data_IF_931758027862
#
_entry.id   IF_931758027862
#
_cell.length_a   1.000
_cell.length_b   1.000
_cell.length_c   1.000
_cell.angle_alpha   90.00
_cell.angle_beta   90.00
_cell.angle_gamma   90.00
#
_symmetry.space_group_name_H-M   'P 1'
#
loop_
_entity.id
_entity.type
_entity.pdbx_description
1 polymer ?
#
# COMPACT_ATOMS: atom_id res chain seq x y z
N UNK A 1 -82.56 44.68 -51.59
CA UNK A 1 -81.26 44.55 -52.82
C UNK A 1 -80.33 45.59 -52.62
N UNK A 2 -79.55 45.47 -51.55
CA UNK A 2 -78.01 45.74 -51.40
C UNK A 2 -77.33 45.12 -50.53
N UNK A 3 -76.81 44.00 -50.31
CA UNK A 3 -76.11 42.60 -49.81
C UNK A 3 -75.48 42.07 -51.18
N UNK A 4 -75.68 41.82 -52.39
CA UNK A 4 -75.12 41.02 -53.39
C UNK A 4 -74.11 41.80 -53.93
N UNK A 5 -73.76 42.92 -53.79
CA UNK A 5 -73.09 43.53 -54.38
C UNK A 5 -71.63 43.65 -53.66
N UNK A 6 -71.26 43.79 -52.47
CA UNK A 6 -70.13 43.51 -52.00
C UNK A 6 -69.60 41.93 -51.88
N UNK A 7 -70.01 41.26 -52.08
CA UNK A 7 -69.37 40.31 -52.26
C UNK A 7 -68.44 39.75 -54.20
N UNK A 8 -69.10 40.62 -54.40
CA UNK A 8 -68.20 40.58 -56.03
C UNK A 8 -67.20 41.43 -56.01
N UNK A 9 -67.05 42.91 -54.77
CA UNK A 9 -65.73 43.51 -55.02
C UNK A 9 -64.72 42.86 -54.24
N UNK A 10 -65.13 41.63 -53.25
CA UNK A 10 -63.93 41.22 -52.73
C UNK A 10 -63.23 40.32 -53.45
N UNK A 11 -64.03 39.47 -53.99
CA UNK A 11 -63.94 38.22 -54.75
C UNK A 11 -62.62 38.89 -55.91
N UNK A 12 -62.57 40.42 -57.05
CA UNK A 12 -62.02 40.75 -57.59
C UNK A 12 -60.66 41.22 -56.91
N UNK A 13 -60.95 42.01 -55.84
CA UNK A 13 -59.75 42.35 -55.03
C UNK A 13 -58.38 41.33 -54.82
N UNK A 14 -59.31 40.21 -54.03
CA UNK A 14 -58.59 39.02 -53.95
C UNK A 14 -57.75 38.52 -55.43
N UNK A 15 -58.53 38.35 -56.13
CA UNK A 15 -57.92 37.59 -57.48
C UNK A 15 -56.95 38.63 -57.88
N UNK A 16 -57.57 40.19 -57.72
CA UNK A 16 -56.28 40.97 -58.63
C UNK A 16 -55.11 41.05 -57.56
N UNK A 17 -55.02 41.11 -56.17
CA UNK A 17 -53.77 40.62 -55.67
C UNK A 17 -52.89 39.09 -55.87
N UNK A 18 -53.93 38.08 -56.11
CA UNK A 18 -53.10 37.06 -56.30
C UNK A 18 -52.33 36.80 -57.78
N UNK A 19 -53.22 37.81 -58.76
CA UNK A 19 -52.39 37.93 -60.17
C UNK A 19 -51.32 39.00 -59.80
N UNK A 20 -51.43 39.84 -58.51
CA UNK A 20 -50.28 40.69 -58.81
C UNK A 20 -48.98 40.35 -57.95
N UNK A 21 -49.22 39.14 -57.07
CA UNK A 21 -48.37 38.79 -56.38
C UNK A 21 -47.63 37.00 -57.52
N UNK A 22 -48.32 36.99 -58.17
CA UNK A 22 -47.91 36.04 -58.97
C UNK A 22 -47.00 36.37 -60.68
N UNK A 23 -47.35 37.36 -61.15
CA UNK A 23 -46.59 38.45 -61.59
C UNK A 23 -45.46 39.43 -61.15
N UNK A 24 -45.55 39.69 -60.04
CA UNK A 24 -44.55 40.43 -59.08
C UNK A 24 -42.79 39.38 -59.41
N UNK A 25 -41.98 40.07 -60.18
CA UNK A 25 -41.02 39.40 -60.74
C UNK A 25 -39.81 40.22 -59.86
N UNK A 26 -40.20 40.84 -58.30
CA UNK A 26 -39.42 40.93 -57.60
C UNK A 26 -39.21 40.05 -56.67
N UNK A 27 -39.84 38.95 -56.34
CA UNK A 27 -40.11 37.41 -55.69
C UNK A 27 -38.82 37.48 -55.50
N UNK A 28 -37.86 37.40 -56.82
CA UNK A 28 -36.55 36.28 -57.06
C UNK A 28 -35.32 36.54 -56.21
N UNK A 29 -35.37 37.68 -55.22
CA UNK A 29 -34.76 37.66 -53.78
C UNK A 29 -35.30 36.84 -52.72
N UNK A 30 -36.50 36.83 -53.14
CA UNK A 30 -37.18 36.14 -51.74
C UNK A 30 -36.97 34.50 -51.99
N UNK A 31 -37.04 34.04 -53.02
CA UNK A 31 -36.81 32.69 -54.07
C UNK A 31 -34.97 32.08 -53.61
N UNK A 32 -33.95 33.47 -53.78
CA UNK A 32 -32.63 33.42 -53.83
C UNK A 32 -32.00 33.16 -52.18
N UNK A 33 -33.31 34.26 -51.31
CA UNK A 33 -33.05 34.05 -49.56
C UNK A 33 -33.49 32.36 -49.14
N UNK A 34 -34.35 32.27 -49.87
CA UNK A 34 -35.26 30.71 -49.20
C UNK A 34 -34.06 29.46 -49.70
N UNK A 35 -33.23 29.97 -50.81
CA UNK A 35 -32.69 28.70 -50.94
C UNK A 35 -31.47 28.72 -50.26
N UNK A 36 -30.73 30.01 -49.98
CA UNK A 36 -29.58 29.89 -49.19
C UNK A 36 -29.83 29.54 -47.73
N UNK A 37 -31.08 30.53 -47.19
CA UNK A 37 -31.11 30.37 -46.15
C UNK A 37 -30.95 28.74 -45.67
N UNK A 38 -31.43 27.76 -46.26
CA UNK A 38 -31.68 26.65 -45.97
C UNK A 38 -30.27 25.82 -45.21
N UNK A 39 -29.38 25.76 -46.30
CA UNK A 39 -28.51 25.15 -45.86
C UNK A 39 -27.62 26.32 -45.01
N UNK A 40 -27.77 27.40 -44.91
CA UNK A 40 -27.36 28.24 -43.42
C UNK A 40 -28.01 28.13 -42.24
N UNK A 41 -29.32 27.66 -42.22
CA UNK A 41 -29.75 26.53 -40.99
C UNK A 41 -29.25 25.17 -40.70
N UNK A 42 -29.24 24.62 -41.73
CA UNK A 42 -27.86 23.17 -41.62
C UNK A 42 -26.95 23.49 -40.96
N UNK A 43 -26.13 24.59 -41.62
CA UNK A 43 -24.79 24.74 -40.91
C UNK A 43 -25.23 25.21 -39.49
N UNK A 44 -25.86 26.00 -39.15
CA UNK A 44 -25.89 27.35 -38.06
C UNK A 44 -26.54 25.92 -37.16
N UNK A 45 -27.80 24.61 -37.30
CA UNK A 45 -27.87 23.67 -36.56
C UNK A 45 -26.82 22.54 -36.20
N UNK A 46 -25.98 22.54 -37.13
CA UNK A 46 -24.94 21.69 -37.13
C UNK A 46 -23.67 22.11 -36.06
N UNK A 47 -23.44 23.19 -35.58
CA UNK A 47 -22.94 23.73 -35.23
C UNK A 47 -23.33 23.82 -33.73
N UNK A 48 -24.46 23.65 -33.48
CA UNK A 48 -25.20 23.58 -32.30
C UNK A 48 -25.25 22.16 -31.76
N UNK A 49 -25.41 21.29 -32.46
CA UNK A 49 -25.47 19.74 -32.29
C UNK A 49 -23.76 19.63 -31.79
N UNK A 50 -22.95 20.08 -32.50
CA UNK A 50 -21.78 19.73 -32.30
C UNK A 50 -20.95 20.66 -31.15
N UNK A 51 -21.64 21.51 -30.86
CA UNK A 51 -21.24 22.47 -29.73
C UNK A 51 -22.04 21.21 -28.30
N UNK A 52 -23.06 20.61 -28.50
CA UNK A 52 -23.61 20.02 -27.39
C UNK A 52 -22.54 18.74 -27.44
N UNK A 53 -22.81 17.66 -28.44
CA UNK A 53 -21.74 16.90 -28.45
C UNK A 53 -20.26 17.37 -27.73
N UNK A 54 -19.60 17.92 -28.01
CA UNK A 54 -18.40 18.82 -27.21
C UNK A 54 -18.66 18.77 -25.75
N UNK A 55 -19.70 19.37 -25.52
CA UNK A 55 -20.16 19.44 -24.06
C UNK A 55 -20.43 17.81 -23.60
N UNK A 56 -21.12 16.97 -24.03
CA UNK A 56 -20.86 15.91 -23.38
C UNK A 56 -19.94 15.24 -23.40
N UNK A 57 -19.11 14.85 -24.12
CA UNK A 57 -17.77 14.60 -24.06
C UNK A 57 -16.66 14.68 -23.40
N UNK A 58 -16.79 15.93 -23.21
CA UNK A 58 -16.22 16.68 -21.72
C UNK A 58 -16.56 16.37 -20.45
N UNK A 59 -17.93 16.30 -20.33
CA UNK A 59 -18.00 15.80 -19.38
C UNK A 59 -18.08 13.97 -19.13
N UNK A 60 -17.82 13.99 -20.09
CA UNK A 60 -17.54 12.04 -20.01
C UNK A 60 -16.05 12.13 -19.62
N UNK A 61 -15.53 12.64 -19.81
CA UNK A 61 -13.88 12.76 -19.79
C UNK A 61 -13.45 13.36 -17.96
N UNK A 62 -14.09 14.39 -18.14
CA UNK A 62 -13.98 15.02 -16.19
C UNK A 62 -14.69 13.65 -15.72
N UNK A 63 -16.15 12.80 -15.96
CA UNK A 63 -16.31 12.12 -15.05
C UNK A 63 -15.25 10.99 -15.15
N UNK A 64 -14.89 10.50 -16.18
CA UNK A 64 -13.67 9.04 -16.55
C UNK A 64 -12.47 9.65 -15.44
N UNK A 65 -12.27 10.47 -15.11
CA UNK A 65 -10.91 11.07 -14.62
C UNK A 65 -11.49 11.38 -13.30
N UNK A 66 -12.75 11.29 -12.57
CA UNK A 66 -12.65 11.73 -11.68
C UNK A 66 -13.16 10.33 -11.15
N UNK A 67 -14.11 9.49 -11.46
CA UNK A 67 -14.33 7.97 -11.28
C UNK A 67 -12.77 7.07 -11.00
N UNK A 68 -11.55 7.56 -11.91
CA UNK A 68 -10.64 6.63 -11.79
C UNK A 68 -9.81 6.65 -10.69
N UNK A 69 -9.86 8.61 -10.08
CA UNK A 69 -9.47 8.73 -9.18
C UNK A 69 -9.83 8.20 -7.54
N UNK A 70 -11.34 8.39 -8.08
CA UNK A 70 -11.80 7.88 -6.69
C UNK A 70 -11.90 6.33 -6.46
N UNK A 71 -11.87 5.12 -7.39
CA UNK A 71 -11.50 4.00 -7.59
C UNK A 71 -9.84 3.74 -7.22
N UNK A 72 -8.72 4.44 -7.90
CA UNK A 72 -7.98 4.50 -7.11
C UNK A 72 -7.11 4.52 -5.53
N UNK A 73 -8.22 5.62 -4.97
CA UNK A 73 -7.99 6.12 -3.91
C UNK A 73 -9.06 4.80 -2.88
N UNK A 74 -9.83 4.30 -3.57
CA UNK A 74 -10.67 3.20 -2.81
C UNK A 74 -9.80 1.86 -2.82
N UNK A 75 -9.27 1.56 -3.49
CA UNK A 75 -8.30 0.68 -3.83
C UNK A 75 -7.29 0.66 -2.67
N UNK A 76 -6.40 2.12 -2.87
CA UNK A 76 -5.24 2.44 -1.92
C UNK A 76 -6.03 2.17 -0.77
N UNK A 77 -7.27 2.38 0.04
CA UNK A 77 -7.18 2.52 1.56
C UNK A 77 -8.17 0.88 1.96
N UNK A 78 -8.15 0.47 0.92
CA UNK A 78 -9.00 -1.17 1.11
C UNK A 78 -8.34 -2.69 0.47
N UNK A 79 -7.85 -2.03 -0.52
CA UNK A 79 -6.84 -2.83 -1.31
C UNK A 79 -8.04 -4.18 -2.09
N UNK A 80 -9.63 -3.46 -2.26
CA UNK A 80 -10.34 -4.29 -2.60
C UNK A 80 -10.82 -3.95 -4.31
N UNK A 81 -10.38 -4.67 -5.36
CA UNK A 81 -11.15 -4.54 -6.35
C UNK A 81 -12.34 -4.45 -6.63
N UNK A 82 -12.89 -5.02 -6.11
CA UNK A 82 -14.64 -5.23 -6.52
C UNK A 82 -15.32 -3.41 -5.57
N UNK A 83 -14.56 -2.93 -4.73
CA UNK A 83 -14.65 -1.93 -3.79
C UNK A 83 -14.26 -0.47 -4.79
N UNK A 84 -13.41 -0.85 -5.14
CA UNK A 84 -12.22 0.23 -6.02
C UNK A 84 -13.69 0.11 -7.55
N UNK A 85 -14.28 -0.75 -7.87
CA UNK A 85 -15.10 -0.72 -9.40
C UNK A 85 -16.06 -0.30 -8.93
N UNK A 86 -16.92 -0.16 -8.08
CA UNK A 86 -18.10 -0.58 -7.67
C UNK A 86 -17.83 1.44 -7.42
N UNK A 87 -16.93 2.12 -6.66
CA UNK A 87 -16.91 3.19 -6.24
C UNK A 87 -16.47 4.32 -7.53
N UNK A 88 -15.77 3.44 -8.36
CA UNK A 88 -15.55 3.87 -9.62
C UNK A 88 -16.46 4.40 -10.52
N UNK A 89 -17.90 3.26 -10.75
CA UNK A 89 -18.70 3.49 -11.12
C UNK A 89 -19.56 4.36 -11.17
N UNK A 90 -20.07 4.21 -9.63
CA UNK A 90 -20.98 5.58 -9.03
C UNK A 90 -20.39 7.28 -8.82
N UNK A 91 -19.38 7.06 -9.16
CA UNK A 91 -18.84 8.05 -8.85
C UNK A 91 -19.21 9.17 -10.52
N UNK A 92 -18.59 8.00 -11.19
CA UNK A 92 -19.08 8.62 -12.82
C UNK A 92 -20.20 9.11 -13.05
N UNK A 93 -21.16 8.24 -12.56
CA UNK A 93 -22.76 8.36 -12.61
C UNK A 93 -22.85 9.39 -12.25
N UNK A 94 -22.79 9.63 -10.44
CA UNK A 94 -22.90 11.01 -10.08
C UNK A 94 -22.38 11.91 -11.00
N UNK A 95 -21.16 11.76 -10.98
CA UNK A 95 -21.02 13.20 -12.22
C UNK A 95 -21.11 13.53 -13.15
N UNK A 96 -21.64 12.37 -14.29
CA UNK A 96 -22.56 12.31 -15.71
C UNK A 96 -23.87 13.19 -14.88
N UNK A 97 -25.04 12.33 -14.11
CA UNK A 97 -25.88 12.98 -13.77
C UNK A 97 -26.01 14.69 -13.24
N UNK A 98 -24.99 14.88 -12.20
CA UNK A 98 -24.91 16.39 -12.28
C UNK A 98 -24.63 17.31 -13.38
N UNK A 99 -23.71 17.07 -14.30
CA UNK A 99 -23.89 17.75 -15.11
C UNK A 99 -24.63 17.62 -16.64
N UNK A 100 -26.19 16.93 -16.52
CA UNK A 100 -27.27 17.03 -17.29
C UNK A 100 -26.67 16.51 -18.35
N UNK A 101 -25.93 15.10 -18.37
CA UNK A 101 -25.44 14.16 -19.56
C UNK A 101 -26.68 13.02 -19.17
N UNK A 102 -28.06 13.31 -19.76
CA UNK A 102 -29.08 12.51 -19.45
C UNK A 102 -29.07 11.48 -20.03
N UNK A 103 -29.64 9.99 -19.96
CA UNK A 103 -29.46 9.20 -20.94
C UNK A 103 -28.82 8.12 -21.98
N UNK A 104 -28.66 6.88 -21.41
CA UNK A 104 -27.92 6.40 -22.53
C UNK A 104 -26.14 6.51 -22.47
N UNK A 105 -25.68 6.23 -21.34
CA UNK A 105 -24.48 6.05 -21.14
C UNK A 105 -23.83 4.77 -20.19
N UNK A 106 -22.86 4.46 -20.70
CA UNK A 106 -22.85 3.17 -20.21
C UNK A 106 -21.14 3.70 -19.21
N UNK A 107 -20.79 3.34 -17.85
CA UNK A 107 -19.66 3.41 -17.44
C UNK A 107 -19.09 2.07 -16.61
N UNK A 108 -17.77 1.52 -17.39
CA UNK A 108 -17.32 0.71 -16.71
C UNK A 108 -15.35 1.13 -16.36
N UNK A 109 -15.64 0.34 -14.96
CA UNK A 109 -14.26 0.58 -14.10
C UNK A 109 -13.06 -0.43 -14.09
N UNK A 110 -12.24 -0.91 -14.59
CA UNK A 110 -11.49 -2.43 -14.76
C UNK A 110 -10.35 -2.20 -14.34
N UNK A 111 -10.06 -3.39 -13.82
CA UNK A 111 -8.27 -3.26 -13.83
C UNK A 111 -7.85 -3.40 -15.33
N UNK A 112 -6.82 -2.64 -15.73
CA UNK A 112 -6.57 -2.84 -17.23
C UNK A 112 -5.14 -3.43 -17.11
N UNK A 113 -4.51 -3.35 -15.95
CA UNK A 113 -2.89 -3.78 -15.80
C UNK A 113 -2.48 -4.71 -13.85
N UNK A 114 -1.92 -5.57 -13.68
CA UNK A 114 -1.44 -5.79 -12.62
C UNK A 114 -0.16 -5.88 -12.35
N UNK A 115 0.71 -5.64 -12.19
CA UNK A 115 2.29 -6.15 -11.82
C UNK A 115 2.35 -6.48 -10.33
N UNK A 116 3.32 -6.43 -9.92
CA UNK A 116 3.99 -7.11 -8.85
C UNK A 116 3.63 -5.77 -7.69
N UNK A 117 3.99 -3.79 -8.06
CA UNK A 117 4.39 -3.26 -7.51
C UNK A 117 3.28 -2.33 -7.86
N UNK A 118 1.82 -2.31 -8.44
CA UNK A 118 0.95 -1.71 -9.54
C UNK A 118 -0.07 -2.17 -9.82
N UNK A 119 -0.69 -1.39 -9.66
CA UNK A 119 -2.89 -1.77 -10.48
C UNK A 119 -2.60 -0.77 -11.55
N UNK A 120 -3.11 -0.73 -12.58
CA UNK A 120 -3.66 0.45 -13.44
C UNK A 120 -4.93 -0.07 -13.37
N UNK A 121 -6.13 0.91 -13.06
CA UNK A 121 -7.04 1.04 -13.36
C UNK A 121 -7.83 2.02 -14.44
N UNK A 122 -8.84 1.81 -14.92
CA UNK A 122 -9.13 2.24 -16.40
C UNK A 122 -10.74 2.13 -16.15
N UNK A 123 -11.37 3.33 -16.40
CA UNK A 123 -12.76 3.95 -16.44
C UNK A 123 -13.07 4.29 -17.86
N UNK A 124 -13.72 3.64 -18.31
CA UNK A 124 -14.64 3.66 -19.75
C UNK A 124 -15.75 4.42 -19.48
N UNK A 125 -16.04 5.67 -19.87
CA UNK A 125 -17.32 5.62 -19.93
C UNK A 125 -17.84 6.13 -21.96
N UNK A 126 -18.82 5.47 -22.37
CA UNK A 126 -19.45 5.55 -23.34
C UNK A 126 -20.83 6.10 -23.41
N UNK A 127 -21.38 6.68 -24.17
CA UNK A 127 -22.73 7.15 -25.03
C UNK A 127 -22.87 7.12 -26.39
N UNK A 128 -24.17 7.72 -26.35
CA UNK A 128 -24.62 8.52 -27.58
C UNK A 128 -24.95 10.05 -27.78
N UNK A 129 -24.65 10.80 -28.42
CA UNK A 129 -25.03 12.06 -28.69
C UNK A 129 -26.33 12.21 -29.46
N UNK A 130 -27.51 12.70 -29.71
CA UNK A 130 -28.13 12.74 -29.97
C UNK A 130 -28.56 13.86 -30.57
N UNK A 131 -28.76 14.56 -31.77
CA UNK A 131 -29.01 15.43 -32.73
C UNK A 131 -29.57 15.90 -32.99
N UNK A 132 -30.36 17.53 -33.02
CA UNK A 132 -31.62 17.98 -33.20
C UNK A 132 -31.50 17.86 -34.65
N UNK A 133 -30.50 19.08 -35.41
CA UNK A 133 -30.57 19.39 -36.52
C UNK A 133 -29.73 18.29 -37.61
N UNK A 134 -28.77 17.70 -37.30
CA UNK A 134 -27.91 16.83 -38.39
C UNK A 134 -29.05 15.59 -38.76
N UNK A 135 -30.15 15.16 -37.69
CA UNK A 135 -31.04 14.49 -37.97
C UNK A 135 -31.85 14.41 -38.76
N UNK A 136 -31.99 15.52 -39.39
CA UNK A 136 -32.82 16.05 -40.62
C UNK A 136 -32.23 16.00 -42.10
N UNK A 137 -30.64 15.96 -41.68
CA UNK A 137 -29.77 15.79 -42.96
C UNK A 137 -29.88 13.92 -42.88
N UNK A 138 -29.78 13.04 -42.21
CA UNK A 138 -29.83 11.72 -42.16
C UNK A 138 -28.62 11.44 -41.19
N UNK A 139 -28.01 12.11 -40.19
CA UNK A 139 -27.44 11.56 -39.03
C UNK A 139 -28.13 11.74 -37.90
N UNK A 140 -28.66 11.08 -37.03
CA UNK A 140 -29.43 11.50 -35.82
C UNK A 140 -28.48 11.93 -34.34
N UNK A 141 -27.66 10.41 -34.20
CA UNK A 141 -26.51 9.97 -33.64
C UNK A 141 -25.58 10.00 -33.75
N UNK A 142 -24.69 10.23 -32.70
CA UNK A 142 -22.98 10.13 -33.26
C UNK A 142 -22.50 9.38 -31.66
N UNK A 143 -21.86 7.87 -31.59
CA UNK A 143 -21.34 7.47 -30.52
C UNK A 143 -20.17 8.27 -30.43
N UNK A 144 -19.89 8.23 -28.87
CA UNK A 144 -18.78 8.99 -28.17
C UNK A 144 -18.39 7.63 -26.72
N UNK A 145 -16.84 8.02 -26.76
CA UNK A 145 -15.96 7.37 -25.69
C UNK A 145 -15.01 8.11 -24.85
N UNK A 146 -14.88 8.21 -24.07
CA UNK A 146 -14.13 8.67 -23.05
C UNK A 146 -13.20 7.58 -22.05
N UNK A 147 -12.25 7.98 -22.00
CA UNK A 147 -11.03 6.46 -21.07
C UNK A 147 -10.04 7.34 -20.34
N UNK A 148 -10.37 7.20 -18.79
CA UNK A 148 -9.09 7.50 -18.12
C UNK A 148 -8.51 6.30 -17.24
N UNK A 149 -7.43 6.95 -17.05
CA UNK A 149 -6.32 5.24 -16.31
C UNK A 149 -5.41 6.13 -15.17
N UNK A 150 -5.33 5.32 -14.16
CA UNK A 150 -5.08 5.97 -12.88
C UNK A 150 -4.11 4.51 -12.47
N UNK A 151 -2.51 5.11 -12.18
CA UNK A 151 -1.64 4.06 -11.42
C UNK A 151 -1.52 4.11 -10.32
N UNK A 152 -2.51 3.23 -9.48
CA UNK A 152 -1.91 2.75 -7.93
C UNK A 152 -0.91 2.11 -7.65
N UNK A 153 0.35 2.42 -7.34
CA UNK A 153 1.49 1.86 -6.54
C UNK A 153 1.44 1.42 -5.39
N UNK A 154 1.77 0.11 -5.43
CA UNK A 154 1.73 -0.79 -4.06
C UNK A 154 2.79 -0.99 -3.59
N UNK A 155 2.96 -0.48 -2.53
CA UNK A 155 4.04 -0.32 -1.65
C UNK A 155 4.49 -1.50 -1.14
N UNK A 156 5.75 -2.39 -1.35
CA UNK A 156 5.86 -3.74 -0.98
C UNK A 156 6.67 -3.37 0.59
N UNK A 157 6.10 -3.61 1.13
CA UNK A 157 6.50 -3.62 3.45
C UNK A 157 6.88 -4.75 3.71
N UNK A 158 8.16 -4.40 4.39
CA UNK A 158 8.60 -5.98 5.79
C UNK A 158 8.60 -5.36 6.65
N UNK A 159 8.15 -5.49 7.35
CA UNK A 159 7.87 -5.23 8.78
C UNK A 159 8.69 -6.08 9.45
N UNK A 160 9.82 -6.47 10.22
CA UNK A 160 10.77 -7.04 11.15
C UNK A 160 10.49 -6.61 12.77
N UNK A 161 9.50 -7.91 13.74
CA UNK A 161 9.18 -7.28 14.71
C UNK A 161 10.18 -8.14 15.88
N UNK A 162 11.24 -7.67 15.88
CA UNK A 162 12.06 -7.53 16.93
C UNK A 162 12.02 -7.61 18.61
N UNK A 163 11.53 -8.92 19.25
CA UNK A 163 10.37 -9.33 20.20
C UNK A 163 11.85 -9.79 21.43
N UNK A 164 11.56 -9.04 22.39
CA UNK A 164 12.40 -9.45 23.76
C UNK A 164 11.43 -10.43 24.58
N UNK A 165 12.21 -11.50 24.33
CA UNK A 165 11.55 -13.00 25.15
C UNK A 165 12.63 -13.09 26.24
N UNK A 166 13.11 -12.44 27.28
CA UNK A 166 14.11 -12.97 28.13
C UNK A 166 13.88 -13.18 29.35
N UNK A 167 14.17 -14.01 30.42
CA UNK A 167 14.01 -14.15 31.42
C UNK A 167 12.61 -12.68 32.34
N UNK A 168 13.58 -11.61 32.18
CA UNK A 168 12.96 -10.64 32.48
C UNK A 168 11.09 -10.22 32.27
N UNK A 169 10.67 -10.41 30.96
CA UNK A 169 9.43 -10.45 30.02
C UNK A 169 8.11 -11.71 30.98
N UNK A 170 8.97 -12.41 32.23
CA UNK A 170 7.82 -13.26 32.59
C UNK A 170 7.00 -12.82 32.90
N UNK A 171 5.73 -13.58 32.88
CA UNK A 171 4.64 -13.49 33.34
C UNK A 171 3.66 -12.36 32.18
N UNK A 172 2.79 -11.59 33.44
CA UNK A 172 2.22 -10.78 32.48
C UNK A 172 2.73 -9.57 31.37
N UNK A 173 3.84 -9.65 31.27
CA UNK A 173 4.54 -8.57 30.37
C UNK A 173 4.73 -9.37 29.37
N UNK A 174 5.35 -10.80 29.09
CA UNK A 174 4.92 -11.73 27.71
C UNK A 174 3.60 -11.96 27.13
N UNK A 175 2.48 -12.03 28.47
CA UNK A 175 1.39 -12.05 27.79
C UNK A 175 0.61 -11.21 27.09
N UNK A 176 1.13 -9.93 27.94
CA UNK A 176 0.28 -8.73 26.67
C UNK A 176 1.16 -8.36 25.90
N UNK A 177 2.23 -8.81 25.73
CA UNK A 177 3.15 -8.64 24.26
C UNK A 177 2.32 -9.70 23.66
N UNK A 178 2.02 -11.19 23.63
CA UNK A 178 1.62 -11.84 22.64
C UNK A 178 0.06 -11.45 22.48
N UNK A 179 -0.74 -10.82 23.42
CA UNK A 179 -2.13 -10.23 22.89
C UNK A 179 -1.84 -8.92 21.87
N UNK A 180 -1.21 -8.06 22.32
CA UNK A 180 -0.90 -7.16 21.18
C UNK A 180 -0.22 -6.98 19.57
N UNK A 181 0.48 -8.16 19.84
CA UNK A 181 1.01 -8.98 18.64
C UNK A 181 -0.02 -9.33 17.59
N UNK A 182 -0.60 -10.29 18.53
CA UNK A 182 -2.27 -10.68 17.79
C UNK A 182 -2.80 -10.07 17.39
N UNK A 183 -3.29 -8.80 17.98
CA UNK A 183 -4.44 -7.71 16.84
C UNK A 183 -3.46 -6.78 16.45
N UNK A 184 -2.31 -6.55 16.58
CA UNK A 184 -1.46 -5.94 15.17
C UNK A 184 -1.27 -6.79 13.91
N UNK A 185 -1.30 -8.45 14.30
CA UNK A 185 -1.16 -9.07 13.04
C UNK A 185 -2.42 -9.44 12.43
N UNK A 186 -3.78 -9.51 13.02
CA UNK A 186 -4.91 -9.58 12.76
C UNK A 186 -5.30 -7.94 11.75
N UNK A 187 -5.04 -6.64 12.51
CA UNK A 187 -5.11 -5.62 12.10
C UNK A 187 -4.31 -5.10 10.63
N UNK A 188 -3.21 -6.23 10.53
CA UNK A 188 -2.42 -5.87 9.57
C UNK A 188 -2.95 -6.70 8.14
N UNK A 189 -3.57 -7.85 8.80
CA UNK A 189 -3.70 -8.89 7.71
C UNK A 189 -4.87 -8.98 6.62
N UNK A 190 -5.89 -7.33 6.67
CA UNK A 190 -6.67 -6.92 5.36
C UNK A 190 -5.46 -6.47 4.65
N UNK A 191 -4.51 -5.82 4.64
CA UNK A 191 -3.41 -4.97 3.98
C UNK A 191 -2.99 -6.40 3.16
N UNK A 192 -3.01 -7.37 3.54
CA UNK A 192 -1.90 -8.83 2.34
C UNK A 192 -2.70 -9.10 2.08
N UNK A 193 -4.54 -9.53 2.43
CA UNK A 193 -5.66 -9.93 1.10
C UNK A 193 -5.17 -9.23 0.08
N UNK A 194 -5.26 -10.08 -0.74
CA UNK A 194 -5.25 -9.82 -2.63
C UNK A 194 -3.78 -9.47 -2.81
N UNK A 195 -3.68 -8.60 -2.71
CA UNK A 195 -2.10 -7.70 -3.86
C UNK A 195 -0.88 -6.93 -2.67
N UNK A 196 -1.48 -6.68 -1.45
CA UNK A 196 -0.18 -6.15 -0.24
C UNK A 196 0.56 -6.76 -0.54
N UNK A 197 2.08 -6.35 -0.50
CA UNK A 197 3.17 -7.24 -0.46
C UNK A 197 3.44 -6.75 0.93
N UNK A 198 2.59 -7.07 2.20
CA UNK A 198 3.52 -6.85 3.29
C UNK A 198 3.99 -8.34 3.94
N UNK A 199 4.97 -8.12 4.11
CA UNK A 199 5.45 -9.85 4.76
C UNK A 199 6.08 -9.03 6.25
N UNK A 200 5.81 -10.19 7.09
CA UNK A 200 6.17 -9.78 8.46
C UNK A 200 7.34 -10.75 9.09
N UNK A 201 8.69 -10.59 9.48
CA UNK A 201 9.22 -11.78 10.23
C UNK A 201 9.34 -11.16 11.61
N UNK A 202 8.68 -12.51 12.50
CA UNK A 202 8.36 -12.20 13.54
C UNK A 202 10.49 -12.92 14.69
N UNK A 203 10.90 -12.01 14.99
CA UNK A 203 12.59 -12.76 15.62
C UNK A 203 12.27 -12.32 17.41
N UNK A 204 11.76 -13.46 17.96
CA UNK A 204 11.82 -13.62 19.29
C UNK A 204 13.11 -13.67 19.72
N UNK A 205 13.76 -12.87 20.77
CA UNK A 205 15.30 -12.87 21.05
C UNK A 205 15.57 -13.14 22.29
N UNK A 206 16.85 -13.22 23.14
CA UNK A 206 17.42 -13.42 24.11
C UNK A 206 18.28 -13.42 23.99
N UNK A 207 19.22 -13.97 25.29
CA UNK A 207 21.22 -14.54 24.56
C UNK A 207 21.22 -14.38 22.92
N UNK A 208 20.07 -15.38 22.49
CA UNK A 208 20.38 -15.57 20.72
C UNK A 208 19.24 -15.78 20.58
N UNK A 209 18.51 -15.92 19.21
CA UNK A 209 17.82 -16.49 18.11
C UNK A 209 17.85 -17.28 17.92
N UNK A 210 16.66 -18.20 17.88
CA UNK A 210 16.60 -19.88 17.51
C UNK A 210 15.36 -19.21 16.00
N UNK A 211 16.50 -19.53 15.12
CA UNK A 211 16.14 -19.41 13.51
C UNK A 211 15.74 -21.23 12.80
N UNK A 212 15.73 -22.07 14.08
CA UNK A 212 15.21 -23.80 13.94
C UNK A 212 16.03 -24.19 12.79
N UNK A 213 16.06 -25.93 12.62
CA UNK A 213 16.90 -26.41 12.05
C UNK A 213 17.20 -26.66 10.62
N UNK A 214 16.14 -26.02 9.45
CA UNK A 214 16.25 -25.18 8.91
C UNK A 214 17.56 -24.26 8.00
N UNK A 215 17.73 -23.60 8.94
CA UNK A 215 18.76 -22.70 9.35
C UNK A 215 19.72 -22.77 9.04
N UNK A 216 19.98 -24.15 9.56
CA UNK A 216 21.25 -24.98 9.15
C UNK A 216 21.75 -24.78 7.69
N UNK A 217 21.32 -24.86 6.48
CA UNK A 217 21.49 -23.97 5.23
C UNK A 217 22.35 -23.09 5.10
N UNK A 218 22.57 -22.16 6.16
CA UNK A 218 23.46 -20.59 6.02
C UNK A 218 24.35 -20.91 6.27
N UNK A 219 24.81 -22.25 7.29
CA UNK A 219 26.21 -22.61 7.49
C UNK A 219 26.72 -23.10 6.56
N UNK A 220 28.18 -23.01 7.08
CA UNK A 220 29.47 -23.71 5.97
C UNK A 220 28.93 -25.22 6.14
N UNK A 221 29.19 -26.08 5.07
CA UNK A 221 28.77 -27.46 5.07
C UNK A 221 29.25 -28.32 6.42
N UNK A 222 30.80 -27.99 6.25
CA UNK A 222 31.46 -29.38 7.50
C UNK A 222 30.87 -28.62 8.70
N UNK A 223 29.90 -27.63 8.63
CA UNK A 223 29.44 -27.40 10.64
C UNK A 223 27.72 -27.29 10.77
N UNK A 224 27.51 -27.99 9.63
CA UNK A 224 25.69 -28.16 9.58
C UNK A 224 25.34 -29.46 10.38
N UNK A 225 26.17 -30.05 11.21
CA UNK A 225 25.73 -31.65 11.76
C UNK A 225 25.45 -31.10 13.07
N UNK A 226 26.47 -30.34 13.67
CA UNK A 226 26.03 -29.78 14.94
C UNK A 226 25.00 -28.27 15.86
N UNK A 227 24.53 -28.39 14.58
CA UNK A 227 23.29 -27.33 14.22
C UNK A 227 22.11 -27.33 15.25
N UNK A 228 21.67 -26.54 15.96
CA UNK A 228 20.85 -26.84 17.04
C UNK A 228 19.72 -25.93 16.80
N UNK A 229 19.64 -25.08 15.54
CA UNK A 229 18.79 -23.89 15.54
C UNK A 229 18.98 -22.41 15.70
N UNK A 230 20.28 -22.46 16.48
CA UNK A 230 20.95 -20.97 16.91
C UNK A 230 22.38 -21.04 16.83
N UNK A 231 22.28 -19.47 16.26
CA UNK A 231 23.61 -18.99 16.07
C UNK A 231 24.12 -18.15 17.50
N UNK A 232 25.18 -18.55 18.25
CA UNK A 232 26.19 -18.03 19.57
C UNK A 232 27.50 -17.39 18.27
N UNK A 233 27.14 -16.13 18.32
CA UNK A 233 28.37 -15.21 17.96
C UNK A 233 29.31 -14.99 18.71
N UNK A 234 30.68 -14.80 18.15
CA UNK A 234 31.53 -13.92 19.22
C UNK A 234 31.58 -12.09 18.67
N UNK A 235 32.08 -11.46 19.87
CA UNK A 235 31.85 -10.19 19.09
C UNK A 235 32.93 -9.83 18.37
N UNK A 236 33.76 -10.00 17.85
CA UNK A 236 34.40 -10.34 16.18
C UNK A 236 33.68 -10.26 15.65
N UNK A 237 32.51 -11.13 15.48
CA UNK A 237 31.57 -11.42 14.64
C UNK A 237 30.12 -10.50 14.61
N UNK A 238 29.92 -10.11 15.36
CA UNK A 238 29.00 -9.11 15.37
C UNK A 238 29.52 -7.79 14.74
N UNK A 239 30.64 -7.78 14.13
CA UNK A 239 31.07 -6.15 13.58
C UNK A 239 30.96 -6.73 12.35
N UNK A 240 31.43 -7.85 11.75
CA UNK A 240 31.33 -8.40 10.16
C UNK A 240 30.17 -8.01 9.59
N UNK A 241 30.16 -7.64 8.20
CA UNK A 241 29.37 -8.56 7.12
C UNK A 241 29.22 -10.09 7.07
N UNK A 242 28.17 -10.50 7.76
CA UNK A 242 27.83 -12.15 7.34
C UNK A 242 26.83 -12.42 6.23
N UNK A 243 27.92 -12.93 5.25
CA UNK A 243 27.13 -13.70 3.92
C UNK A 243 26.59 -15.03 4.54
N UNK A 244 25.69 -15.25 3.73
CA UNK A 244 25.12 -16.57 3.92
C UNK A 244 26.19 -17.57 3.01
N UNK A 245 26.36 -18.31 4.19
CA UNK A 245 27.38 -19.36 3.91
C UNK A 245 29.22 -18.88 4.22
N UNK A 246 29.29 -17.74 4.85
CA UNK A 246 30.40 -17.17 5.79
C UNK A 246 29.55 -17.58 7.65
N UNK A 247 28.53 -17.86 7.77
CA UNK A 247 28.95 -18.02 8.94
C UNK A 247 29.70 -19.49 9.56
N UNK A 248 29.74 -20.70 8.70
CA UNK A 248 30.89 -21.22 9.14
C UNK A 248 32.41 -21.13 9.63
N UNK A 249 32.71 -20.20 8.76
CA UNK A 249 34.21 -19.90 9.32
C UNK A 249 34.51 -19.61 10.48
N UNK A 250 33.02 -18.70 11.32
CA UNK A 250 33.71 -18.17 12.75
C UNK A 250 32.93 -19.34 13.38
N UNK A 251 34.41 -20.16 14.55
CA UNK A 251 33.80 -21.00 15.63
C UNK A 251 32.73 -20.86 16.35
N UNK A 252 31.39 -21.40 15.79
CA UNK A 252 30.26 -21.18 16.33
C UNK A 252 30.15 -22.11 17.59
N UNK A 253 30.38 -21.93 18.99
CA UNK A 253 29.60 -22.41 19.59
C UNK A 253 28.51 -22.86 19.64
N UNK A 254 28.06 -23.85 19.50
CA UNK A 254 26.67 -24.27 19.45
C UNK A 254 26.34 -24.46 21.14
N UNK A 255 26.46 -23.63 22.02
CA UNK A 255 25.42 -23.75 23.10
C UNK A 255 24.40 -23.67 23.72
N UNK A 256 23.20 -24.71 23.67
CA UNK A 256 22.35 -25.05 23.79
C UNK A 256 21.09 -24.37 24.92
N UNK A 257 21.55 -24.38 26.11
CA UNK A 257 21.45 -23.63 27.47
C UNK A 257 21.06 -22.01 26.72
N UNK A 258 21.60 -21.58 26.06
CA UNK A 258 21.27 -20.04 25.90
C UNK A 258 20.06 -19.95 24.30
N UNK A 259 20.04 -20.66 23.94
CA UNK A 259 18.65 -20.83 22.62
C UNK A 259 17.66 -20.53 23.00
N UNK A 260 16.83 -19.50 22.68
CA UNK A 260 15.18 -19.44 23.28
C UNK A 260 14.68 -20.97 22.74
N UNK A 261 13.53 -21.39 23.55
CA UNK A 261 12.81 -22.88 22.96
C UNK A 261 12.31 -22.93 21.45
N UNK A 262 12.10 -23.97 21.27
CA UNK A 262 11.53 -24.31 19.76
C UNK A 262 10.36 -23.41 18.96
N UNK A 263 9.54 -23.55 20.50
CA UNK A 263 8.13 -22.22 20.55
C UNK A 263 8.06 -21.00 20.58
N UNK A 264 9.72 -20.59 20.56
CA UNK A 264 10.34 -19.19 20.22
C UNK A 264 11.39 -19.24 18.98
N UNK A 265 10.57 -19.72 18.20
CA UNK A 265 11.76 -20.02 16.67
C UNK A 265 11.20 -18.93 15.72
N UNK A 266 12.11 -17.90 15.12
CA UNK A 266 11.70 -17.08 14.37
C UNK A 266 10.91 -16.74 13.19
N UNK A 267 10.30 -16.50 12.60
CA UNK A 267 9.37 -16.76 11.46
C UNK A 267 10.08 -16.03 10.33
N UNK A 268 10.11 -16.43 9.09
CA UNK A 268 10.84 -15.02 8.63
C UNK A 268 10.00 -15.07 6.93
N UNK A 269 9.60 -13.46 6.84
CA UNK A 269 9.06 -13.04 5.85
C UNK A 269 7.37 -13.95 5.59
N UNK A 270 6.67 -13.86 6.11
CA UNK A 270 5.66 -14.71 6.34
C UNK A 270 4.45 -13.53 6.31
N UNK A 271 3.53 -14.32 5.11
CA UNK A 271 2.51 -13.39 4.43
C UNK A 271 1.37 -14.47 5.04
N UNK A 272 1.53 -15.03 5.93
CA UNK A 272 0.37 -15.96 6.72
C UNK A 272 0.33 -15.23 7.78
N UNK A 273 -1.05 -14.98 8.21
CA UNK A 273 -1.22 -14.33 9.59
C UNK A 273 -1.22 -15.43 10.75
N UNK A 274 -2.01 -16.71 10.04
CA UNK A 274 -2.92 -17.57 10.99
C UNK A 274 -1.28 -18.30 11.76
N UNK A 275 -0.31 -18.74 10.70
CA UNK A 275 0.53 -19.23 11.33
C UNK A 275 1.19 -17.94 12.15
N UNK A 276 1.20 -16.66 12.04
CA UNK A 276 2.48 -15.93 12.50
C UNK A 276 1.41 -15.85 14.20
N UNK A 277 -0.02 -15.60 13.51
CA UNK A 277 -0.36 -15.49 15.32
C UNK A 277 -0.61 -16.61 16.40
N UNK A 278 -0.33 -18.09 15.50
CA UNK A 278 -0.07 -19.03 16.07
C UNK A 278 1.98 -19.31 16.73
N UNK A 279 2.41 -18.79 15.74
CA UNK A 279 3.74 -18.56 16.73
C UNK A 279 4.07 -17.80 18.13
N UNK A 280 3.16 -16.57 17.38
CA UNK A 280 2.84 -15.44 19.16
C UNK A 280 2.80 -16.21 20.16
N UNK A 281 1.46 -16.64 19.86
CA UNK A 281 1.00 -17.64 20.95
C UNK A 281 1.61 -18.72 21.65
N UNK A 282 2.79 -19.29 21.17
CA UNK A 282 3.57 -20.27 21.42
C UNK A 282 4.92 -19.60 22.16
N UNK A 283 4.98 -18.70 22.09
CA UNK A 283 6.42 -17.97 22.50
C UNK A 283 6.71 -18.01 23.92
N UNK A 284 8.02 -18.27 24.17
CA UNK A 284 8.35 -19.37 25.36
C UNK A 284 9.51 -17.80 25.94
N UNK A 285 10.27 -17.98 27.27
CA UNK A 285 11.25 -17.27 27.34
C UNK A 285 12.80 -17.67 27.31
N UNK A 286 13.29 -17.09 26.88
CA UNK A 286 14.68 -17.25 26.65
C UNK A 286 15.78 -17.28 27.91
N UNK A 287 16.82 -16.90 27.78
CA UNK A 287 17.86 -16.68 28.83
C UNK A 287 18.29 -15.58 28.31
N UNK A 288 19.31 -14.70 28.94
CA UNK A 288 19.96 -13.82 28.49
C UNK A 288 19.02 -12.69 28.22
N UNK A 289 20.03 -11.65 27.81
CA UNK A 289 19.13 -10.41 26.43
C UNK A 289 19.93 -9.54 25.87
N UNK A 290 20.37 -10.03 24.88
CA UNK A 290 21.20 -9.40 24.10
C UNK A 290 20.84 -9.12 22.47
N UNK A 291 19.45 -7.25 23.15
CA UNK A 291 19.33 -6.74 22.17
C UNK A 291 20.42 -6.23 21.10
N UNK A 292 21.71 -6.00 20.98
CA UNK A 292 22.07 -5.74 20.16
C UNK A 292 22.09 -7.28 18.85
N UNK A 293 22.22 -8.04 19.36
CA UNK A 293 22.23 -9.24 18.48
C UNK A 293 21.09 -9.27 18.33
N UNK A 294 19.82 -8.92 18.97
CA UNK A 294 18.62 -8.93 17.69
C UNK A 294 18.80 -8.05 16.67
N UNK A 295 18.94 -6.87 16.92
CA UNK A 295 18.97 -5.72 15.87
C UNK A 295 20.14 -6.33 14.48
N UNK A 296 21.14 -6.92 15.24
CA UNK A 296 22.31 -7.57 14.00
C UNK A 296 21.72 -8.44 13.19
N UNK A 297 21.06 -9.51 13.73
CA UNK A 297 19.99 -10.01 12.84
C UNK A 297 19.24 -9.63 12.03
N UNK A 298 18.36 -8.55 12.42
CA UNK A 298 17.21 -7.32 11.85
C UNK A 298 18.42 -7.02 10.62
N UNK A 299 19.59 -6.92 10.71
CA UNK A 299 20.10 -5.94 9.49
C UNK A 299 19.78 -6.78 8.61
N UNK A 300 20.56 -7.98 9.33
CA UNK A 300 21.12 -9.09 7.77
C UNK A 300 20.20 -10.03 7.27
N UNK A 301 19.16 -10.04 8.11
CA UNK A 301 17.80 -10.37 6.86
C UNK A 301 17.21 -8.90 6.44
N UNK A 302 17.54 -8.04 6.28
CA UNK A 302 16.95 -6.95 5.39
C UNK A 302 18.06 -6.82 3.92
N UNK A 303 18.98 -7.63 4.26
CA UNK A 303 20.29 -7.47 2.81
C UNK A 303 19.49 -8.48 2.09
N UNK A 304 19.31 -8.22 0.82
CA UNK A 304 18.89 -9.06 -0.89
C UNK A 304 19.86 -9.92 -0.60
N UNK A 305 21.32 -10.21 -0.11
CA UNK A 305 22.10 -11.09 0.26
C UNK A 305 21.92 -12.50 0.28
N UNK A 306 20.74 -12.51 1.50
CA UNK A 306 20.21 -13.89 1.79
C UNK A 306 19.02 -14.29 1.35
N UNK A 307 18.70 -13.72 -0.25
CA UNK A 307 17.71 -14.17 -0.99
C UNK A 307 18.29 -15.89 -1.59
N UNK A 308 17.23 -16.66 -1.68
CA UNK A 308 17.38 -17.84 -2.27
C UNK A 308 18.38 -18.91 -1.45
N UNK A 309 19.27 -18.55 0.25
CA UNK A 309 20.05 -19.17 0.85
C UNK A 309 19.38 -20.15 1.34
N UNK A 310 17.70 -20.08 1.99
CA UNK A 310 17.22 -21.18 2.46
C UNK A 310 15.70 -21.37 1.94
N UNK A 311 15.32 -22.33 2.86
CA UNK A 311 13.56 -22.37 2.15
C UNK A 311 12.65 -21.20 2.64
N UNK A 312 13.03 -20.74 3.98
CA UNK A 312 12.36 -19.39 4.33
C UNK A 312 12.76 -18.24 3.41
N UNK A 313 13.34 -18.02 2.83
CA UNK A 313 13.68 -17.18 1.67
C UNK A 313 13.27 -17.86 -0.04
N UNK A 314 12.67 -16.71 -0.22
CA UNK A 314 12.30 -16.53 -1.85
C UNK A 314 13.07 -16.08 -2.82
N UNK A 315 12.71 -15.42 -3.74
CA UNK A 315 13.09 -14.82 -4.82
C UNK A 315 13.12 -13.80 -5.02
N UNK A 316 11.66 -12.76 -4.19
CA UNK A 316 11.39 -11.77 -3.76
C UNK A 316 11.68 -11.07 -2.45
N UNK A 317 12.16 -12.20 -1.73
CA UNK A 317 12.33 -11.66 -0.10
C UNK A 317 14.22 -12.20 0.52
N UNK A 318 14.30 -11.43 1.11
CA UNK A 318 14.32 -10.28 1.56
C UNK A 318 14.15 -8.76 0.28
N UNK A 319 13.11 -8.05 0.29
CA UNK A 319 12.87 -6.92 -0.44
C UNK A 319 14.12 -5.86 -0.89
N UNK A 320 14.58 -5.60 -2.27
CA UNK A 320 15.68 -4.94 -2.50
C UNK A 320 14.54 -3.67 -1.99
N UNK A 321 15.69 -2.30 -1.32
CA UNK A 321 15.21 -0.79 -0.80
C UNK A 321 15.61 -0.21 -2.31
N UNK A 322 14.18 -0.18 -2.23
CA UNK A 322 13.96 0.92 -3.80
C UNK A 322 13.09 2.04 -3.03
N UNK A 323 12.87 2.89 -3.98
CA UNK A 323 11.51 4.19 -3.72
C UNK A 323 10.27 3.37 -3.60
N UNK A 324 9.91 2.39 -4.16
CA UNK A 324 8.46 1.76 -3.67
C UNK A 324 8.67 0.57 -3.23
N UNK A 325 10.08 0.06 -2.25
CA UNK A 325 9.80 -0.63 -0.69
C UNK A 325 10.04 0.23 0.44
N UNK A 326 9.61 -0.68 1.41
CA UNK A 326 9.44 0.27 2.98
C UNK A 326 9.70 -1.11 3.73
N UNK A 327 10.42 -0.55 4.66
CA UNK A 327 11.15 -1.49 5.63
C UNK A 327 10.79 -0.95 7.33
N UNK A 328 10.14 -2.16 7.56
CA UNK A 328 9.91 -1.64 9.42
C UNK A 328 10.61 -1.98 10.54
N UNK A 329 11.24 -1.70 11.25
CA UNK A 329 11.61 -2.78 12.78
C UNK A 329 11.07 -1.87 13.76
N UNK A 330 10.69 -3.29 14.43
CA UNK A 330 10.18 -2.61 15.63
C UNK A 330 10.97 -3.42 16.86
N UNK A 331 11.68 -2.47 17.52
CA UNK A 331 12.50 -3.43 18.39
C UNK A 331 11.68 -3.13 19.76
N UNK A 332 11.62 -4.32 20.71
CA UNK A 332 10.83 -4.05 21.82
C UNK A 332 11.88 -4.94 22.72
N UNK A 333 12.10 -3.91 24.16
CA UNK A 333 12.80 -4.44 25.04
C UNK A 333 12.29 -3.74 26.52
N UNK A 334 12.47 -4.72 27.66
CA UNK A 334 12.15 -4.42 28.40
C UNK A 334 13.24 -4.74 30.04
N UNK A 335 14.57 -5.10 29.23
CA UNK A 335 15.54 -5.23 29.83
C UNK A 335 17.24 -4.15 29.59
N UNK A 336 18.10 -4.31 30.31
CA UNK A 336 19.33 -3.85 29.86
C UNK A 336 19.63 -4.70 29.22
N UNK A 337 20.93 -4.54 28.88
CA UNK A 337 21.64 -5.46 27.63
C UNK A 337 22.48 -6.20 28.72
N UNK A 338 22.36 -7.79 28.90
CA UNK A 338 22.92 -8.48 29.39
C UNK A 338 23.77 -9.58 28.78
N UNK A 339 24.67 -9.67 28.32
CA UNK A 339 25.78 -10.28 27.40
C UNK A 339 25.85 -11.37 28.23
N UNK A 340 25.36 -12.59 28.21
CA UNK A 340 25.64 -13.78 29.46
C UNK A 340 26.25 -14.94 28.49
N UNK A 341 27.27 -15.94 29.34
CA UNK A 341 27.97 -17.03 28.66
C UNK A 341 27.84 -17.80 29.96
N UNK A 342 28.30 -19.45 29.17
CA UNK A 342 28.41 -20.35 30.38
C UNK A 342 29.73 -20.61 30.90
N UNK A 343 30.05 -20.66 32.02
CA UNK A 343 31.83 -20.88 32.54
C UNK A 343 31.63 -22.35 32.44
N UNK A 344 33.07 -22.66 32.33
CA UNK A 344 33.32 -24.04 32.58
C UNK A 344 32.53 -25.22 33.73
N UNK A 345 31.69 -24.49 34.30
CA UNK A 345 30.86 -25.77 34.77
C UNK A 345 29.49 -25.33 34.26
N UNK A 346 29.30 -24.68 33.34
CA UNK A 346 27.56 -24.60 32.59
C UNK A 346 26.85 -23.92 33.22
N UNK A 347 27.32 -22.74 34.22
CA UNK A 347 26.52 -21.67 35.01
C UNK A 347 26.34 -20.62 33.80
N UNK A 348 25.24 -19.80 34.18
CA UNK A 348 25.55 -18.47 33.25
C UNK A 348 26.08 -17.71 33.86
N UNK A 349 26.89 -16.73 33.30
CA UNK A 349 27.61 -15.65 33.83
C UNK A 349 27.50 -14.18 33.14
N UNK A 350 27.64 -13.13 33.29
CA UNK A 350 27.62 -11.94 32.43
C UNK A 350 29.41 -11.63 32.07
N UNK A 351 29.39 -11.78 31.05
CA UNK A 351 30.68 -12.00 30.40
C UNK A 351 31.28 -10.17 29.74
N UNK A 352 30.09 -9.64 29.28
CA UNK A 352 30.76 -8.15 28.54
C UNK A 352 30.29 -7.35 29.64
N UNK A 353 31.41 -6.33 29.20
CA UNK A 353 31.53 -5.02 30.25
C UNK A 353 30.04 -4.15 29.40
N UNK A 354 29.28 -3.63 30.50
CA UNK A 354 28.07 -2.89 30.15
C UNK A 354 28.23 -1.64 28.97
N UNK A 355 29.66 -1.30 29.66
CA UNK A 355 30.04 -0.37 28.65
C UNK A 355 30.44 -0.65 27.12
N UNK A 356 30.92 -1.97 26.86
CA UNK A 356 30.97 -2.38 25.58
C UNK A 356 29.61 -2.74 24.86
N UNK A 357 28.93 -3.33 25.56
CA UNK A 357 27.68 -3.47 25.21
C UNK A 357 26.72 -2.71 24.99
N UNK A 358 27.02 -1.67 25.79
CA UNK A 358 25.84 0.28 25.11
C UNK A 358 26.87 0.67 23.78
N UNK A 359 28.27 0.53 23.75
CA UNK A 359 28.74 0.61 22.34
C UNK A 359 28.70 0.46 21.22
N UNK A 360 28.51 -1.18 21.10
CA UNK A 360 27.94 -2.15 20.09
C UNK A 360 26.64 -1.91 19.76
N UNK A 361 25.82 -1.99 21.01
CA UNK A 361 24.30 -1.72 20.52
C UNK A 361 24.28 0.27 20.05
N UNK A 362 24.96 0.72 20.18
CA UNK A 362 24.91 2.06 19.55
C UNK A 362 25.32 2.15 18.19
N UNK A 363 26.56 1.73 17.87
CA UNK A 363 26.97 1.45 16.57
C UNK A 363 26.07 0.43 15.80
N UNK A 364 25.27 -0.64 16.34
CA UNK A 364 24.17 -1.00 15.70
C UNK A 364 23.03 -0.85 15.35
N UNK A 365 22.85 0.18 16.14
CA UNK A 365 21.47 1.70 16.05
C UNK A 365 22.14 2.14 14.77
N UNK A 366 22.63 3.03 14.81
CA UNK A 366 23.61 3.87 13.99
C UNK A 366 23.72 2.93 12.42
N UNK A 367 24.19 1.74 12.37
CA UNK A 367 24.07 1.22 11.03
C UNK A 367 22.25 1.50 10.41
N UNK A 368 21.23 1.52 11.02
CA UNK A 368 20.05 1.32 10.32
C UNK A 368 19.59 2.75 9.57
N UNK A 369 20.55 3.67 10.21
CA UNK A 369 20.65 4.95 9.46
C UNK A 369 21.25 5.54 8.15
N UNK A 370 21.47 4.35 7.60
CA UNK A 370 22.05 3.99 6.55
C UNK A 370 21.24 3.31 5.27
N UNK A 371 20.08 3.27 5.77
CA UNK A 371 18.77 2.46 5.14
C UNK A 371 17.96 3.53 4.75
N UNK A 372 18.44 3.57 3.43
CA UNK A 372 16.77 4.76 2.68
C UNK A 372 15.54 4.05 2.92
N UNK A 373 14.17 4.76 3.28
CA UNK A 373 13.32 3.75 3.32
C UNK A 373 13.17 2.77 4.31
N UNK A 374 13.50 2.75 5.61
CA UNK A 374 13.50 2.10 7.09
C UNK A 374 13.26 3.18 7.92
N UNK A 375 12.20 2.34 8.56
CA UNK A 375 11.60 3.42 9.92
C UNK A 375 12.18 2.09 10.73
N UNK A 376 13.02 2.70 11.66
CA UNK A 376 13.04 1.82 13.22
C UNK A 376 12.67 2.12 14.34
N UNK A 377 11.31 1.47 14.66
CA UNK A 377 10.56 2.10 15.98
C UNK A 377 11.50 1.32 17.26
N UNK A 378 11.83 2.14 18.04
CA UNK A 378 12.09 1.92 19.83
C UNK A 378 11.37 1.56 20.51
N UNK A 379 10.70 0.56 21.18
CA UNK A 379 9.61 0.44 22.82
C UNK A 379 10.60 -0.42 23.70
N UNK A 380 10.69 1.00 24.53
CA UNK A 380 11.12 0.52 25.97
C UNK A 380 10.22 0.26 27.06
N UNK A 381 9.74 -1.27 26.89
CA UNK A 381 8.54 -1.89 27.71
C UNK A 381 9.01 -2.27 29.02
N UNK A 382 8.22 -0.95 30.13
CA UNK A 382 8.26 -1.51 31.28
C UNK A 382 9.47 -1.67 31.75
N UNK A 383 10.36 -0.63 31.17
CA UNK A 383 11.52 -0.51 31.21
C UNK A 383 12.22 0.45 32.55
N UNK A 384 12.80 0.34 33.82
CA UNK A 384 13.23 0.75 34.78
C UNK A 384 14.69 2.21 34.51
N UNK A 385 15.38 1.23 34.18
CA UNK A 385 17.06 1.71 33.36
C UNK A 385 16.65 2.67 32.47
N UNK A 386 16.73 3.99 33.17
CA UNK A 386 16.83 5.31 32.30
C UNK A 386 18.03 6.26 31.44
N UNK A 387 18.84 5.12 31.72
CA UNK A 387 20.78 5.35 30.96
C UNK A 387 20.22 4.35 29.67
N UNK A 388 19.67 3.31 29.59
CA UNK A 388 19.13 2.31 28.76
C UNK A 388 18.13 3.26 27.73
N UNK A 389 16.77 3.38 28.39
CA UNK A 389 15.90 4.61 27.80
C UNK A 389 16.50 5.52 27.06
N UNK A 390 17.49 6.54 27.49
CA UNK A 390 18.38 7.25 26.61
C UNK A 390 19.19 6.67 25.52
N UNK A 391 19.60 5.76 25.45
CA UNK A 391 20.54 4.71 24.04
C UNK A 391 18.83 3.71 23.34
N UNK A 392 17.85 3.91 23.95
CA UNK A 392 17.29 3.31 22.79
C UNK A 392 16.44 4.53 22.29
N UNK A 393 16.07 5.49 22.76
CA UNK A 393 15.39 6.72 22.51
C UNK A 393 16.13 7.46 21.08
N UNK A 394 17.43 6.85 21.26
CA UNK A 394 18.99 7.43 20.43
C UNK A 394 18.70 6.26 19.59
N UNK A 395 18.09 5.22 19.10
CA UNK A 395 18.26 4.37 18.09
C UNK A 395 17.34 4.45 17.31
N UNK A 396 16.39 5.50 16.94
CA UNK A 396 15.49 5.29 15.84
C UNK A 396 16.09 6.10 14.88
N UNK A 397 15.73 5.51 13.73
CA UNK A 397 15.87 6.60 12.07
C UNK A 397 14.95 6.15 11.17
N UNK A 398 14.76 7.12 9.95
CA UNK A 398 13.36 7.30 9.32
C UNK A 398 12.71 7.80 9.75
N UNK A 399 11.54 7.74 10.09
CA UNK A 399 10.37 8.00 10.18
C UNK A 399 9.53 7.41 11.52
N UNK A 400 10.71 6.51 11.97
CA UNK A 400 10.55 5.77 12.98
C UNK A 400 10.41 6.53 14.64
N UNK A 401 9.56 6.10 15.77
CA UNK A 401 9.21 6.86 16.92
C UNK A 401 10.20 6.11 18.21
N UNK A 402 10.09 6.45 18.73
CA UNK A 402 10.53 5.84 20.22
C UNK A 402 9.51 5.95 21.45
N UNK A 403 8.87 4.73 21.83
CA UNK A 403 8.09 4.51 22.75
C UNK A 403 8.46 4.10 24.11
N UNK A 404 8.02 5.04 25.39
CA UNK A 404 7.36 4.33 26.88
C UNK A 404 6.19 3.82 26.90
N UNK A 405 6.33 2.38 26.92
CA UNK A 405 4.63 1.55 27.43
C UNK A 405 4.88 0.95 28.74
N UNK A 406 4.18 1.08 29.38
CA UNK A 406 4.02 0.13 30.09
C UNK A 406 3.45 -0.85 29.77
N UNK A 407 2.72 -1.62 30.89
CA UNK A 407 2.26 -3.44 30.69
C UNK A 407 1.08 -2.98 29.75
N UNK A 408 0.64 -2.25 30.18
CA UNK A 408 -0.84 -1.93 29.26
C UNK A 408 -0.96 -1.12 28.10
N UNK A 409 0.32 -0.31 27.75
CA UNK A 409 0.39 1.10 26.47
C UNK A 409 0.53 0.04 25.19
N UNK A 410 0.87 -1.08 25.24
CA UNK A 410 1.92 -1.98 23.92
C UNK A 410 0.41 -1.70 22.88
N UNK A 411 -0.73 -1.85 23.06
CA UNK A 411 -1.93 -1.99 22.09
C UNK A 411 -1.27 -0.08 21.19
N UNK A 412 -1.35 0.59 22.11
CA UNK A 412 -1.68 2.03 21.14
C UNK A 412 0.09 2.22 20.82
N UNK A 413 0.99 1.71 20.93
CA UNK A 413 2.18 1.51 20.19
C UNK A 413 2.31 0.79 18.82
N UNK A 414 1.66 -0.38 18.78
CA UNK A 414 1.77 -1.06 17.87
C UNK A 414 0.75 -0.30 16.76
N UNK A 415 -0.50 0.63 17.60
CA UNK A 415 -1.49 1.41 16.37
C UNK A 415 -0.65 2.07 15.76
N UNK A 416 0.40 2.81 15.96
CA UNK A 416 1.37 3.89 16.10
C UNK A 416 1.73 3.04 14.65
N UNK A 417 2.44 2.16 14.98
CA UNK A 417 3.18 1.58 13.63
C UNK A 417 2.52 0.98 12.84
N UNK A 418 0.95 0.61 12.80
CA UNK A 418 -0.08 0.53 11.90
C UNK A 418 -0.44 1.67 11.40
N UNK A 419 -0.68 2.51 11.75
CA UNK A 419 -0.86 4.10 11.08
C UNK A 419 0.35 4.58 10.01
N UNK A 420 1.41 3.72 10.52
CA UNK A 420 2.67 4.42 9.39
C UNK A 420 2.44 3.39 8.01
N UNK A 421 1.95 2.19 7.90
CA UNK A 421 1.91 1.84 7.23
C UNK A 421 0.68 2.30 6.28
N UNK A 422 -0.49 2.72 6.79
CA UNK A 422 -1.06 3.51 5.47
C UNK A 422 -0.51 4.48 4.93
N UNK A 423 -0.58 4.70 3.55
CA UNK A 423 0.07 4.99 2.52
C UNK A 423 -0.11 6.18 2.47
N UNK A 424 -1.26 7.11 2.87
CA UNK A 424 -2.17 8.47 2.89
C UNK A 424 -1.17 8.86 3.89
N UNK A 425 0.15 9.89 3.71
CA UNK A 425 1.09 10.69 4.36
C UNK A 425 0.40 12.08 3.51
N UNK A 426 -0.27 12.47 4.43
CA UNK A 426 -0.91 13.84 3.11
C UNK A 426 0.62 14.44 4.20
N UNK A 427 1.32 15.02 3.37
CA UNK A 427 2.50 15.87 3.46
C UNK A 427 1.64 17.48 3.69
N UNK A 428 1.58 17.76 5.04
CA UNK A 428 2.00 18.76 5.29
C UNK A 428 3.34 19.95 4.80
#
# INVERSE_FOLDING_TARGET
MSKFSEIGSLNSKFGARLRDFISNRDGNVGMMFSLVLLPVLVVVGAAVDYTQMTREVSAAQDSADTAVLHAAHEYYNNFSRGSAKDIGDLASSYHLDANGVIDDYLVETVVAESTANSLTLKTTVSGISQHSFMGLVGNSETPWTATSYSVVSIPQIEIMLVMDVSASMKGVKLERLKQSLDTFIENVDPYRRGESHISITLLPYAETINFGLGASAWLHPSNSAAFEGCFVQTETDLKGALTPYAIGGLGGHFNLPLCPPVTSEATLFSTDGDNLRTQVAGMELGFGTHTTRGLLWAERLLDNTWRNSASSFSANTPITLTDDTHKIVVLLTDGRIAVTDLDQDGNTQEVQNGAIAQADFTAQCQAFGNYPNLDLYAVAYDLEDGSFKNLLSSCVSGNGEYFEAEINDLDEVFKKVEESLSPIRVSR
#
